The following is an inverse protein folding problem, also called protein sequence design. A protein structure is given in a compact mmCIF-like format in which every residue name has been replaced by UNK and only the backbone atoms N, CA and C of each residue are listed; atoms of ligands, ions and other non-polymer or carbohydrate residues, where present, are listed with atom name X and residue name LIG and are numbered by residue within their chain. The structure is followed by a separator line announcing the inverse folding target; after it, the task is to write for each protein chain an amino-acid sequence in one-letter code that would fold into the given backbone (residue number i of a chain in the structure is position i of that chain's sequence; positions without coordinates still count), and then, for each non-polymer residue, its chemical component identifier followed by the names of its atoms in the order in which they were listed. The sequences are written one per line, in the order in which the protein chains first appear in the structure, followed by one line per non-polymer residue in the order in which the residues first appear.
data_IF_297638260319
#
_entry.id   IF_297638260319
#
_cell.length_a   1.000
_cell.length_b   1.000
_cell.length_c   1.000
_cell.angle_alpha   90.00
_cell.angle_beta   90.00
_cell.angle_gamma   90.00
#
_symmetry.space_group_name_H-M   'P 1'
#
loop_
_entity.id
_entity.type
_entity.pdbx_description
1 polymer ?
#
# COMPACT_ATOMS: atom_id res chain seq x y z
N UNK A 1 -13.46 50.55 -63.81
CA UNK A 1 -12.30 49.95 -63.86
C UNK A 1 -12.26 49.60 -62.65
N UNK A 2 -12.37 47.94 -62.32
CA UNK A 2 -11.41 46.75 -62.55
C UNK A 2 -10.08 46.89 -61.79
N UNK A 3 -10.30 46.20 -60.61
CA UNK A 3 -9.00 45.23 -60.72
C UNK A 3 -9.75 44.49 -58.96
N UNK A 4 -8.85 43.07 -59.44
CA UNK A 4 -9.64 41.87 -59.05
C UNK A 4 -9.07 41.61 -57.53
N UNK A 5 -9.67 40.63 -57.12
CA UNK A 5 -8.81 40.04 -55.42
C UNK A 5 -7.76 39.09 -55.40
N UNK A 6 -7.17 38.90 -54.70
CA UNK A 6 -5.86 38.50 -54.21
C UNK A 6 -6.48 37.20 -52.64
N UNK A 7 -6.93 35.86 -53.25
CA UNK A 7 -7.09 35.30 -52.74
C UNK A 7 -5.73 34.26 -52.06
N UNK A 8 -5.78 34.65 -50.72
CA UNK A 8 -4.64 33.87 -49.91
C UNK A 8 -4.69 32.68 -48.93
N UNK A 9 -5.04 31.46 -49.60
CA UNK A 9 -4.93 30.27 -49.20
C UNK A 9 -4.20 30.01 -48.32
N UNK A 10 -4.55 30.09 -46.89
CA UNK A 10 -3.60 29.69 -45.73
C UNK A 10 -4.24 28.12 -45.45
N UNK A 11 -3.36 27.06 -46.09
CA UNK A 11 -3.66 25.59 -45.60
C UNK A 11 -3.21 25.69 -44.08
N UNK A 12 -3.76 25.96 -43.18
CA UNK A 12 -3.47 25.70 -41.70
C UNK A 12 -2.92 24.08 -41.26
N UNK A 13 -1.75 23.56 -41.32
CA UNK A 13 -1.44 21.97 -40.76
C UNK A 13 -2.17 21.65 -39.43
N UNK A 14 -3.21 21.12 -39.50
CA UNK A 14 -3.56 20.30 -38.33
C UNK A 14 -2.38 19.31 -38.02
N UNK A 15 -1.21 19.44 -37.55
CA UNK A 15 -0.17 18.64 -36.89
C UNK A 15 -0.40 18.35 -35.40
N UNK A 16 -1.00 17.27 -35.11
CA UNK A 16 -0.69 16.63 -34.17
C UNK A 16 -0.88 16.99 -32.70
N UNK A 17 -2.22 16.79 -32.14
CA UNK A 17 -1.69 16.17 -30.54
C UNK A 17 -2.59 15.28 -29.98
N UNK A 18 -1.59 14.48 -30.65
CA UNK A 18 -1.66 12.87 -30.37
C UNK A 18 -0.45 12.26 -28.73
N UNK A 19 -0.34 13.17 -27.86
CA UNK A 19 0.34 12.67 -26.77
C UNK A 19 -0.44 13.19 -25.81
N UNK A 20 -1.72 12.48 -25.14
CA UNK A 20 -1.82 12.20 -23.66
C UNK A 20 -2.37 11.02 -23.83
N UNK A 21 -1.39 9.94 -24.49
CA UNK A 21 -1.84 8.22 -24.02
C UNK A 21 -0.33 8.11 -22.78
N UNK A 22 -0.22 8.74 -22.35
CA UNK A 22 0.71 8.55 -21.05
C UNK A 22 0.11 8.10 -19.58
N UNK A 23 -0.56 7.00 -19.54
CA UNK A 23 -1.00 6.49 -18.16
C UNK A 23 0.31 6.55 -17.37
N UNK A 24 0.19 6.51 -16.07
CA UNK A 24 1.16 6.76 -14.84
C UNK A 24 2.17 6.19 -15.12
N UNK A 25 3.42 6.66 -15.61
CA UNK A 25 4.41 6.25 -15.84
C UNK A 25 5.08 5.17 -14.96
N UNK A 26 5.32 3.92 -15.17
CA UNK A 26 5.16 2.64 -14.05
C UNK A 26 6.88 2.88 -14.19
N UNK A 27 7.52 3.18 -14.36
CA UNK A 27 8.92 3.04 -14.67
C UNK A 27 9.45 3.76 -13.28
N UNK A 28 10.45 2.75 -12.67
CA UNK A 28 10.85 3.33 -11.11
C UNK A 28 9.93 3.12 -9.99
N UNK A 29 8.78 2.96 -10.35
CA UNK A 29 7.47 2.39 -8.83
C UNK A 29 7.52 1.24 -8.94
N UNK A 30 7.66 0.90 -7.13
CA UNK A 30 7.39 -0.08 -6.99
C UNK A 30 5.68 -0.14 -6.08
N UNK A 31 4.63 0.93 -6.39
CA UNK A 31 3.54 0.74 -6.65
C UNK A 31 2.75 2.29 -6.99
N UNK A 32 1.79 2.43 -7.55
CA UNK A 32 0.92 2.83 -7.96
C UNK A 32 -0.29 2.92 -6.66
N UNK A 33 -0.38 3.92 -5.95
CA UNK A 33 -1.87 3.87 -5.23
C UNK A 33 -2.76 5.22 -5.68
N UNK A 34 -3.41 5.02 -6.52
CA UNK A 34 -4.08 6.34 -6.94
C UNK A 34 -3.32 7.34 -7.16
N UNK A 35 -3.24 8.49 -6.85
CA UNK A 35 -2.29 9.55 -7.29
C UNK A 35 -1.21 9.28 -6.61
N UNK A 36 -0.96 8.53 -5.73
CA UNK A 36 0.22 8.53 -4.99
C UNK A 36 1.27 7.20 -5.69
N UNK A 37 2.64 7.89 -6.08
CA UNK A 37 3.41 6.95 -5.95
C UNK A 37 4.58 6.64 -5.42
N UNK A 38 4.81 5.02 -4.76
CA UNK A 38 5.73 4.87 -4.49
C UNK A 38 7.23 4.17 -5.01
N UNK A 39 7.79 5.48 -5.26
CA UNK A 39 9.26 5.13 -5.99
C UNK A 39 10.11 3.60 -5.58
N UNK A 40 10.55 3.24 -6.42
CA UNK A 40 12.00 2.30 -5.64
C UNK A 40 12.85 2.48 -5.26
N UNK A 41 13.26 4.12 -5.38
CA UNK A 41 14.35 5.12 -4.66
C UNK A 41 13.70 4.56 -3.03
N UNK A 42 12.48 5.57 -3.00
CA UNK A 42 12.05 5.56 -1.55
C UNK A 42 12.04 4.16 -0.93
N UNK A 43 11.11 3.33 -1.54
CA UNK A 43 11.50 2.07 -0.88
C UNK A 43 12.69 1.82 -0.20
N UNK A 44 13.76 1.88 -1.05
CA UNK A 44 15.10 1.11 -0.72
C UNK A 44 15.21 1.90 0.49
N UNK A 45 15.61 3.39 -0.13
CA UNK A 45 15.58 4.20 1.26
C UNK A 45 15.21 4.03 2.28
N UNK A 46 13.27 3.68 2.47
CA UNK A 46 12.88 3.21 4.13
C UNK A 46 13.59 1.65 3.99
N UNK A 47 13.82 1.03 3.48
CA UNK A 47 14.63 -0.20 4.27
C UNK A 47 16.09 -0.40 4.72
N UNK A 48 16.54 0.88 3.58
CA UNK A 48 18.31 1.12 4.37
C UNK A 48 18.06 2.19 5.83
N UNK A 49 16.71 2.79 6.15
CA UNK A 49 16.70 3.47 7.00
C UNK A 49 16.43 2.15 8.18
N UNK A 50 15.00 1.84 8.15
CA UNK A 50 15.01 0.83 9.15
C UNK A 50 15.80 -0.37 9.48
N UNK A 51 16.92 -0.81 8.45
CA UNK A 51 17.98 -1.65 9.04
C UNK A 51 18.99 -0.94 9.71
N UNK A 52 18.75 0.33 9.90
CA UNK A 52 20.31 1.12 10.79
C UNK A 52 19.67 1.60 11.46
N UNK A 53 18.32 1.42 12.09
CA UNK A 53 17.49 1.93 13.03
C UNK A 53 16.83 0.48 14.33
N UNK A 54 16.98 -0.23 13.18
CA UNK A 54 16.49 -1.62 13.64
C UNK A 54 17.36 -2.47 15.14
N UNK A 55 18.66 -2.11 14.87
CA UNK A 55 19.55 -2.65 15.96
C UNK A 55 19.31 -1.83 17.11
N UNK A 56 18.89 -0.71 17.29
CA UNK A 56 18.68 0.70 18.39
C UNK A 56 17.62 0.50 19.51
N UNK A 57 16.73 -0.71 18.76
CA UNK A 57 15.49 -1.12 19.77
C UNK A 57 15.79 -2.78 19.54
N UNK A 58 16.25 -2.84 20.55
CA UNK A 58 15.94 -4.78 21.16
C UNK A 58 15.04 -4.76 21.06
N UNK A 59 13.50 -4.18 21.94
CA UNK A 59 12.33 -4.63 21.92
C UNK A 59 11.51 -4.95 20.21
N UNK A 60 12.02 -4.33 19.51
CA UNK A 60 11.65 -4.68 17.95
C UNK A 60 11.77 -6.11 17.67
N UNK A 61 12.96 -6.09 17.70
CA UNK A 61 13.19 -8.14 17.46
C UNK A 61 12.47 -9.12 18.31
N UNK A 62 11.69 -8.52 19.55
CA UNK A 62 11.00 -9.42 20.64
C UNK A 62 9.91 -9.44 20.52
N UNK A 63 9.48 -8.19 19.86
CA UNK A 63 7.60 -8.20 19.57
C UNK A 63 8.05 -8.83 18.10
N UNK A 64 8.53 -8.45 17.43
CA UNK A 64 8.31 -9.80 15.91
C UNK A 64 8.21 -11.08 15.77
N UNK A 65 9.69 -11.23 17.00
CA UNK A 65 9.62 -13.10 17.28
C UNK A 65 8.07 -13.73 18.17
N UNK A 66 8.07 -12.66 19.39
CA UNK A 66 6.92 -13.23 19.52
C UNK A 66 5.22 -13.30 18.68
N UNK A 67 5.16 -12.03 17.88
CA UNK A 67 3.92 -12.18 16.69
C UNK A 67 4.31 -13.29 16.09
N UNK A 68 5.65 -14.00 15.62
CA UNK A 68 5.67 -15.17 14.71
C UNK A 68 5.32 -16.71 15.75
N UNK A 69 5.23 -16.56 17.21
CA UNK A 69 5.17 -17.57 17.88
C UNK A 69 4.02 -17.54 18.08
N UNK A 70 3.07 -16.84 18.20
CA UNK A 70 1.76 -16.27 18.23
C UNK A 70 0.99 -16.66 16.93
N UNK A 71 1.41 -17.17 16.03
CA UNK A 71 0.93 -17.06 14.93
C UNK A 71 0.06 -16.65 13.71
N UNK A 72 0.57 -15.43 14.81
CA UNK A 72 0.12 -13.74 13.92
C UNK A 72 0.15 -14.06 12.39
N UNK A 73 -0.03 -13.60 11.31
CA UNK A 73 0.64 -12.99 10.06
C UNK A 73 1.14 -11.59 10.65
N UNK A 74 2.13 -11.76 10.77
CA UNK A 74 2.84 -10.77 10.65
C UNK A 74 3.81 -10.04 9.26
N UNK A 75 2.77 -9.20 8.73
CA UNK A 75 3.39 -8.59 7.19
C UNK A 75 5.12 -9.06 7.21
N UNK A 76 5.95 -8.85 8.13
CA UNK A 76 7.40 -8.27 7.85
C UNK A 76 7.37 -10.14 7.47
N UNK A 77 8.45 -10.01 6.69
CA UNK A 77 9.15 -11.18 5.51
C UNK A 77 10.67 -10.62 6.06
N UNK A 78 11.43 -11.84 6.66
CA UNK A 78 12.41 -10.77 7.09
C UNK A 78 13.29 -11.53 5.51
N UNK A 79 12.89 -12.42 4.62
CA UNK A 79 13.64 -12.37 3.43
C UNK A 79 13.19 -11.93 2.49
N UNK A 80 12.27 -10.56 2.55
CA UNK A 80 12.07 -9.72 1.47
C UNK A 80 11.53 -8.40 2.64
N UNK A 81 12.71 -7.66 3.31
CA UNK A 81 12.16 -6.39 3.84
C UNK A 81 11.56 -4.92 2.68
N UNK A 82 12.25 -5.24 1.80
CA UNK A 82 11.44 -4.48 0.68
C UNK A 82 9.95 -4.73 0.25
N UNK A 83 9.06 -6.12 0.63
CA UNK A 83 8.16 -6.47 0.39
C UNK A 83 6.99 -6.31 1.11
N UNK A 84 7.86 -6.28 2.97
CA UNK A 84 7.22 -5.75 4.18
C UNK A 84 6.85 -4.26 4.40
N UNK A 85 7.90 -3.81 4.12
CA UNK A 85 8.30 -2.32 3.75
C UNK A 85 7.12 -1.78 3.11
N UNK A 86 6.76 -2.23 1.68
CA UNK A 86 5.63 -1.92 0.50
C UNK A 86 4.48 -2.11 0.66
N UNK A 87 4.53 -3.29 1.47
CA UNK A 87 2.97 -3.44 2.22
C UNK A 87 2.26 -2.35 3.04
N UNK A 88 3.47 -2.33 4.15
CA UNK A 88 2.86 -1.30 5.34
C UNK A 88 2.88 0.11 4.55
N UNK A 89 3.32 0.66 3.39
CA UNK A 89 3.07 1.94 2.93
C UNK A 89 1.78 1.90 2.27
N UNK A 90 1.37 1.00 1.00
CA UNK A 90 0.47 0.61 0.67
C UNK A 90 -0.90 0.37 1.53
N UNK A 91 -0.44 -0.31 2.66
CA UNK A 91 -2.08 -0.92 3.53
C UNK A 91 -2.45 1.12 4.10
N UNK A 92 -1.35 1.63 4.75
CA UNK A 92 -1.48 3.02 5.46
C UNK A 92 -2.50 4.05 3.96
N UNK A 93 -2.02 3.63 2.44
CA UNK A 93 -2.47 4.33 1.84
C UNK A 93 -4.10 4.13 1.58
N UNK A 94 -4.09 2.85 1.54
CA UNK A 94 -5.48 2.31 1.18
C UNK A 94 -6.58 2.68 2.12
N UNK A 95 -6.28 2.45 3.79
CA UNK A 95 -6.76 2.86 4.94
C UNK A 95 -6.88 4.49 4.89
N UNK A 96 -6.81 5.36 4.39
CA UNK A 96 -6.41 6.66 4.25
C UNK A 96 -7.72 7.08 3.35
N UNK A 97 -7.62 6.22 2.25
CA UNK A 97 -8.55 6.31 1.32
C UNK A 97 -10.08 6.15 2.13
N UNK A 98 -9.83 4.70 2.67
CA UNK A 98 -11.08 4.37 3.24
C UNK A 98 -11.92 5.42 4.46
N UNK A 99 -11.14 6.00 5.01
CA UNK A 99 -11.06 6.66 6.23
C UNK A 99 -12.14 7.87 5.03
N UNK A 100 -11.28 8.27 4.18
CA UNK A 100 -11.83 9.76 3.49
C UNK A 100 -13.22 9.31 2.84
N UNK A 101 -13.46 8.32 2.55
CA UNK A 101 -14.59 8.01 1.57
C UNK A 101 -15.69 7.69 2.87
N UNK A 102 -15.56 7.07 3.50
CA UNK A 102 -16.28 6.92 4.58
C UNK A 102 -16.95 8.54 5.36
N UNK A 103 -16.15 9.22 5.58
CA UNK A 103 -16.01 10.35 6.38
C UNK A 103 -15.26 10.39 7.59
N UNK A 104 -14.09 9.31 7.71
CA UNK A 104 -13.79 8.96 9.09
C UNK A 104 -12.64 9.71 8.76
N UNK A 105 -11.89 10.78 9.88
CA UNK A 105 -10.45 11.13 10.06
C UNK A 105 -10.16 11.45 11.50
N UNK A 106 -9.01 11.25 11.65
CA UNK A 106 -8.48 11.19 13.06
C UNK A 106 -7.60 12.62 12.62
N UNK A 107 -7.55 13.05 13.91
CA UNK A 107 -6.66 14.56 14.49
C UNK A 107 -5.22 13.87 14.87
N UNK A 108 -4.46 14.97 14.80
CA UNK A 108 -3.22 14.76 15.72
C UNK A 108 -3.66 14.67 17.00
N UNK A 109 -4.10 15.60 17.83
CA UNK A 109 -4.20 15.26 19.24
C UNK A 109 -4.94 13.34 19.74
N UNK A 110 -5.40 13.29 18.81
CA UNK A 110 -5.84 11.94 18.75
C UNK A 110 -4.56 10.81 18.55
N UNK A 111 -3.92 10.82 17.67
CA UNK A 111 -2.51 10.17 17.65
C UNK A 111 -1.45 10.63 18.57
N UNK A 112 -1.53 11.72 19.43
CA UNK A 112 -0.82 12.31 20.27
C UNK A 112 -1.30 11.49 21.78
N UNK A 113 -2.49 11.40 22.12
CA UNK A 113 -3.23 10.84 22.92
C UNK A 113 -2.79 9.55 22.71
N UNK A 114 -3.07 8.34 21.57
CA UNK A 114 -2.68 7.14 21.73
C UNK A 114 -1.61 6.80 21.81
N UNK A 115 -0.20 7.41 21.35
CA UNK A 115 1.43 7.36 21.71
C UNK A 115 1.11 7.59 23.39
N UNK A 116 0.74 8.45 23.88
CA UNK A 116 1.25 8.66 24.99
C UNK A 116 0.09 7.43 25.95
N UNK A 117 -0.81 7.07 25.90
CA UNK A 117 -1.37 5.85 26.42
C UNK A 117 -0.35 4.61 25.85
N UNK A 118 0.00 4.42 25.00
CA UNK A 118 0.93 3.16 24.97
C UNK A 118 2.18 3.39 25.01
N UNK A 119 2.53 3.84 26.09
CA UNK A 119 4.09 4.16 27.04
C UNK A 119 5.16 4.90 25.72
N UNK A 120 4.74 6.03 25.33
CA UNK A 120 5.57 6.85 24.57
C UNK A 120 6.05 6.47 23.07
N UNK A 121 6.54 7.27 22.30
CA UNK A 121 6.94 7.15 20.63
C UNK A 121 8.14 5.85 21.32
N UNK A 122 8.53 5.80 22.05
CA UNK A 122 9.87 5.18 21.63
C UNK A 122 9.50 3.26 21.78
N UNK A 123 7.82 3.38 22.28
CA UNK A 123 7.26 2.23 22.24
C UNK A 123 6.69 2.05 21.19
N UNK A 124 6.20 2.86 20.32
CA UNK A 124 5.61 2.69 19.07
C UNK A 124 6.66 2.61 17.89
N UNK A 125 7.65 3.55 18.01
CA UNK A 125 8.64 3.34 17.28
C UNK A 125 9.35 1.65 17.51
N UNK A 126 9.33 0.89 17.96
CA UNK A 126 9.96 -0.58 18.48
C UNK A 126 8.63 -1.20 17.65
N UNK A 127 7.41 -0.95 17.76
CA UNK A 127 6.27 -1.78 17.29
C UNK A 127 6.48 -1.30 15.57
N UNK A 128 6.44 -0.12 15.27
CA UNK A 128 6.85 0.22 13.74
C UNK A 128 7.91 -1.11 12.87
N UNK A 129 9.19 -0.43 13.60
CA UNK A 129 10.07 -1.54 13.74
C UNK A 129 9.82 -2.59 13.05
N UNK A 130 9.47 -3.06 13.72
CA UNK A 130 9.27 -4.58 13.98
C UNK A 130 8.01 -4.88 12.82
N UNK A 131 7.25 -4.40 12.33
CA UNK A 131 6.76 -3.96 11.06
C UNK A 131 7.36 -3.60 10.01
N UNK A 132 8.81 -3.19 10.16
CA UNK A 132 9.22 -3.42 8.80
C UNK A 132 9.07 -1.96 8.18
N UNK A 133 8.93 -0.94 9.04
CA UNK A 133 9.44 0.29 8.63
C UNK A 133 10.47 1.09 9.70
N UNK A 134 11.00 2.27 9.60
CA UNK A 134 11.64 3.28 10.19
C UNK A 134 10.28 4.25 11.29
N UNK A 135 11.06 4.46 12.34
CA UNK A 135 10.54 5.38 12.93
C UNK A 135 10.00 6.33 12.16
N UNK A 136 10.30 7.17 11.39
CA UNK A 136 9.76 8.11 10.60
C UNK A 136 8.62 8.52 10.18
N UNK A 137 7.90 6.87 10.27
CA UNK A 137 6.82 6.48 10.01
C UNK A 137 5.67 6.11 11.16
N UNK A 138 6.18 6.56 12.41
CA UNK A 138 5.56 6.06 13.88
C UNK A 138 4.15 6.81 14.00
N UNK A 139 4.05 7.75 13.80
CA UNK A 139 3.06 8.68 13.89
C UNK A 139 1.82 8.74 12.89
N UNK A 140 2.06 8.11 11.55
CA UNK A 140 1.16 7.88 10.19
C UNK A 140 0.88 6.15 10.38
N UNK A 141 1.80 5.14 11.21
CA UNK A 141 1.40 4.54 10.97
C UNK A 141 0.22 4.08 12.75
N UNK A 142 0.87 5.20 13.50
CA UNK A 142 -0.43 4.94 14.86
C UNK A 142 -2.11 6.09 14.10
N UNK A 143 -1.84 6.79 13.39
CA UNK A 143 -3.21 7.11 12.49
C UNK A 143 -3.76 6.29 11.74
N UNK A 144 -3.09 5.66 11.27
CA UNK A 144 -4.13 4.16 10.45
C UNK A 144 -4.55 3.50 11.36
N UNK A 145 -3.77 2.46 12.43
CA UNK A 145 -4.34 2.41 13.53
C UNK A 145 -5.41 2.99 14.47
N UNK A 146 -5.57 4.04 14.07
CA UNK A 146 -6.67 4.80 15.17
C UNK A 146 -7.59 4.46 14.14
N UNK A 147 -7.54 5.21 13.04
CA UNK A 147 -8.82 5.18 11.83
C UNK A 147 -9.25 3.74 11.83
N UNK A 148 -8.62 2.70 11.22
CA UNK A 148 -8.77 1.33 11.74
C UNK A 148 -10.05 0.92 12.58
N UNK A 149 -9.48 1.13 13.99
CA UNK A 149 -10.47 1.32 15.21
C UNK A 149 -11.44 1.74 15.07
N UNK A 150 -11.41 3.37 14.43
CA UNK A 150 -12.59 4.10 14.52
C UNK A 150 -13.80 3.53 13.94
N UNK A 151 -13.13 3.10 12.32
CA UNK A 151 -13.73 2.68 11.73
C UNK A 151 -14.50 0.93 11.91
N UNK A 152 -13.81 0.05 12.32
CA UNK A 152 -14.19 -1.03 13.18
C UNK A 152 -15.66 -0.63 14.97
N UNK A 153 -15.12 0.79 15.43
CA UNK A 153 -16.30 0.97 16.01
C UNK A 153 -17.62 1.60 15.99
N UNK A 154 -17.27 2.09 14.61
CA UNK A 154 -18.23 2.70 13.36
C UNK A 154 -19.18 1.34 12.90
N UNK A 155 -18.73 0.44 12.52
CA UNK A 155 -19.38 -0.90 11.83
C UNK A 155 -19.54 -1.90 12.96
N UNK A 156 -19.45 -1.43 14.04
CA UNK A 156 -20.01 -2.56 15.28
C UNK A 156 -19.21 -3.14 15.54
N UNK A 157 -18.13 -3.54 14.83
CA UNK A 157 -17.10 -4.82 14.97
C UNK A 157 -16.79 -5.16 16.71
N UNK A 158 -16.36 -3.78 17.08
CA UNK A 158 -16.13 -3.94 18.59
C UNK A 158 -17.39 -3.99 19.59
N UNK A 159 -18.14 -3.72 19.05
CA UNK A 159 -19.91 -3.53 20.27
C UNK A 159 -20.31 -4.90 19.83
N UNK A 160 -20.10 -6.21 18.70
CA UNK A 160 -21.36 -6.87 18.45
C UNK A 160 -21.51 -8.08 19.74
N UNK A 161 -22.60 -8.18 20.00
CA UNK A 161 -22.60 -9.56 21.32
C UNK A 161 -22.39 -10.73 21.02
N UNK A 162 -22.36 -11.17 19.36
CA UNK A 162 -22.18 -12.64 19.43
C UNK A 162 -21.41 -12.61 17.91
N UNK A 163 -21.40 -13.82 17.47
CA UNK A 163 -19.69 -14.04 17.00
C UNK A 163 -20.21 -13.18 15.66
N UNK A 164 -21.32 -13.55 14.99
CA UNK A 164 -22.36 -13.56 13.63
C UNK A 164 -21.97 -12.46 13.29
N UNK A 165 -22.92 -11.51 13.89
CA UNK A 165 -22.52 -10.54 13.80
C UNK A 165 -21.41 -9.53 14.11
N UNK A 166 -20.54 -10.21 14.52
CA UNK A 166 -18.68 -9.24 14.54
C UNK A 166 -18.40 -10.10 13.12
N UNK A 167 -18.29 -11.40 12.84
CA UNK A 167 -18.46 -11.72 11.53
C UNK A 167 -18.55 -11.10 10.20
N UNK A 168 -19.74 -10.25 10.30
CA UNK A 168 -20.62 -9.54 9.89
C UNK A 168 -20.07 -8.23 9.32
N UNK A 169 -19.46 -7.27 10.51
CA UNK A 169 -19.39 -6.19 10.59
C UNK A 169 -17.78 -5.92 9.89
N UNK A 170 -16.68 -7.55 10.02
CA UNK A 170 -15.50 -7.43 9.81
C UNK A 170 -15.28 -7.78 8.22
N UNK A 171 -16.20 -8.79 7.59
CA UNK A 171 -16.78 -8.39 6.12
C UNK A 171 -17.22 -7.37 5.52
N UNK A 172 -17.73 -6.27 6.00
CA UNK A 172 -18.38 -5.30 5.55
C UNK A 172 -17.10 -4.47 5.51
N UNK A 173 -16.25 -4.25 6.97
CA UNK A 173 -14.78 -3.21 6.67
C UNK A 173 -14.04 -3.92 5.28
N UNK A 174 -13.89 -5.13 5.64
CA UNK A 174 -12.53 -5.59 4.54
C UNK A 174 -13.49 -5.64 3.09
N UNK A 175 -14.36 -5.19 2.87
CA UNK A 175 -15.08 -4.44 1.52
C UNK A 175 -15.04 -3.59 1.43
N UNK A 176 -14.97 -2.38 2.41
CA UNK A 176 -14.36 -1.54 1.90
C UNK A 176 -13.10 -0.94 1.80
N UNK A 177 -12.10 -1.49 2.22
CA UNK A 177 -10.81 -1.76 2.04
C UNK A 177 -10.54 -2.37 0.76
N UNK A 178 -11.10 -3.59 -0.23
CA UNK A 178 -10.92 -3.88 -1.31
C UNK A 178 -11.60 -2.74 -2.13
N UNK A 179 -13.11 -2.34 -2.00
CA UNK A 179 -13.20 -1.01 -3.07
C UNK A 179 -12.13 0.43 -2.78
N UNK A 180 -11.56 0.41 -1.66
CA UNK A 180 -10.89 1.51 -2.01
C UNK A 180 -9.88 1.31 -2.94
N UNK A 181 -9.32 -0.05 -2.34
CA UNK A 181 -7.53 -0.15 -3.50
C UNK A 181 -8.18 -0.50 -4.79
N UNK A 182 -9.54 -0.65 -5.05
CA UNK A 182 -10.28 -0.58 -6.46
C UNK A 182 -10.02 0.43 -7.23
N UNK A 183 -10.68 1.86 -6.40
CA UNK A 183 -11.10 2.82 -6.52
C UNK A 183 -9.36 3.50 -6.86
N UNK A 184 -8.20 3.12 -5.94
CA UNK A 184 -6.97 3.78 -5.96
C UNK A 184 -6.28 2.96 -7.11
N UNK A 185 -7.09 2.30 -7.86
CA UNK A 185 -6.36 1.90 -8.85
C UNK A 185 -5.05 0.94 -8.24
N UNK A 186 -4.94 0.33 -7.34
CA UNK A 186 -3.64 -0.22 -6.83
C UNK A 186 -3.34 -1.02 -7.79
N UNK A 187 -1.81 -0.59 -8.14
CA UNK A 187 -0.92 -1.42 -9.14
C UNK A 187 0.66 -1.98 -8.59
N UNK A 188 1.06 -2.80 -7.98
CA UNK A 188 2.34 -2.80 -7.23
C UNK A 188 2.84 -3.37 -8.72
N UNK A 189 4.29 -3.32 -8.60
CA UNK A 189 5.53 -3.77 -9.44
C UNK A 189 5.64 -5.40 -9.70
N UNK A 190 5.23 -5.95 -10.40
CA UNK A 190 5.56 -7.22 -10.27
C UNK A 190 6.71 -8.24 -9.80
N UNK A 191 7.64 -7.29 -9.34
CA UNK A 191 9.05 -7.79 -8.45
C UNK A 191 8.69 -7.99 -7.27
N UNK A 192 7.76 -7.09 -6.56
CA UNK A 192 7.18 -7.22 -5.31
C UNK A 192 6.33 -8.51 -5.25
N UNK A 193 5.23 -8.98 -6.19
CA UNK A 193 4.31 -9.50 -5.95
C UNK A 193 3.29 -8.84 -7.03
N UNK A 194 1.85 -9.46 -6.70
CA UNK A 194 0.85 -8.71 -6.90
C UNK A 194 -0.52 -8.25 -5.43
N UNK A 195 -1.31 -7.33 -5.62
CA UNK A 195 -1.68 -6.76 -4.47
C UNK A 195 -3.06 -8.17 -4.15
N UNK A 196 -2.92 -8.85 -3.44
CA UNK A 196 -4.31 -9.72 -3.12
C UNK A 196 -5.38 -8.74 -1.92
N UNK A 197 -6.42 -8.73 -2.97
CA UNK A 197 -7.10 -8.24 -2.12
C UNK A 197 -8.13 -8.63 -0.98
N UNK A 198 -8.33 -10.03 -1.20
CA UNK A 198 -9.36 -10.99 -0.75
C UNK A 198 -8.07 -11.13 0.62
N UNK A 199 -7.21 -11.65 0.80
CA UNK A 199 -6.25 -11.48 2.21
C UNK A 199 -5.93 -10.00 2.53
N UNK A 200 -5.83 -9.28 1.55
CA UNK A 200 -5.21 -7.79 2.19
C UNK A 200 -4.23 -7.70 2.33
N UNK A 201 -3.11 -8.74 1.38
CA UNK A 201 -1.39 -8.70 1.80
C UNK A 201 -1.08 -8.67 0.15
N UNK A 202 0.13 -8.45 -0.24
CA UNK A 202 1.02 -9.35 -1.16
C UNK A 202 1.22 -10.65 -1.25
N UNK A 203 0.47 -11.06 -2.74
CA UNK A 203 0.69 -12.33 -3.31
C UNK A 203 2.53 -12.79 -3.56
N UNK A 204 2.23 -14.18 -3.93
CA UNK A 204 4.12 -14.46 -4.24
C UNK A 204 4.04 -13.81 -5.74
N UNK A 205 5.38 -13.68 -5.51
CA UNK A 205 6.52 -12.89 -6.61
C UNK A 205 6.55 -14.12 -7.58
N UNK A 206 6.27 -13.55 -9.07
CA UNK A 206 5.82 -14.36 -10.02
C UNK A 206 7.22 -14.47 -10.54
N UNK A 207 8.00 -16.07 -10.64
CA UNK A 207 9.27 -15.99 -11.13
C UNK A 207 9.86 -16.40 -12.78
N UNK A 208 8.74 -16.36 -13.46
CA UNK A 208 8.77 -16.19 -14.60
C UNK A 208 9.10 -14.46 -15.34
N UNK A 209 8.93 -13.84 -14.80
CA UNK A 209 9.57 -12.31 -15.36
C UNK A 209 11.00 -11.95 -15.66
N UNK A 210 11.58 -12.67 -15.34
CA UNK A 210 13.14 -13.02 -15.24
C UNK A 210 13.72 -14.70 -16.41
N UNK A 211 12.68 -15.07 -16.78
CA UNK A 211 13.25 -16.02 -18.17
C UNK A 211 13.52 -15.56 -18.96
N UNK A 212 14.34 -15.43 -19.46
CA UNK A 212 14.37 -15.26 -21.63
C UNK A 212 13.32 -16.46 -21.59
N UNK A 213 12.66 -16.26 -22.82
CA UNK A 213 11.79 -17.16 -23.28
C UNK A 213 12.51 -18.64 -23.97
N UNK A 214 12.44 -19.56 -23.04
CA UNK A 214 13.48 -20.78 -23.79
C UNK A 214 12.01 -21.75 -24.13
N UNK A 215 11.34 -21.61 -25.16
CA UNK A 215 9.91 -22.46 -25.11
C UNK A 215 10.11 -24.10 -25.13
N UNK A 216 10.08 -24.07 -23.86
CA UNK A 216 10.08 -25.76 -23.28
C UNK A 216 8.97 -25.52 -21.97
N UNK A 217 7.62 -25.60 -22.02
CA UNK A 217 6.46 -26.09 -21.22
C UNK A 217 6.94 -26.82 -20.13
N UNK A 218 7.20 -26.14 -18.85
CA UNK A 218 7.51 -27.08 -17.79
C UNK A 218 6.24 -26.93 -17.06
N UNK A 219 5.42 -28.28 -16.99
CA UNK A 219 4.28 -28.44 -16.26
C UNK A 219 4.84 -28.71 -14.62
N UNK A 220 4.94 -27.83 -13.83
CA UNK A 220 4.92 -27.72 -12.34
C UNK A 220 3.71 -26.75 -11.87
N UNK A 221 3.17 -27.59 -11.17
CA UNK A 221 1.71 -27.07 -10.92
C UNK A 221 1.90 -25.34 -9.96
N UNK A 222 0.76 -24.70 -10.61
CA UNK A 222 1.36 -23.42 -11.19
C UNK A 222 0.60 -22.22 -10.60
N UNK A 223 1.03 -21.55 -9.18
CA UNK A 223 0.23 -20.46 -9.34
C UNK A 223 0.43 -19.45 -10.69
N UNK A 224 -0.76 -19.20 -10.80
CA UNK A 224 -1.70 -18.40 -12.11
C UNK A 224 -1.24 -17.39 -11.85
N UNK A 225 -0.01 -16.56 -12.66
CA UNK A 225 0.19 -15.44 -12.62
C UNK A 225 -0.63 -14.20 -13.67
N UNK A 226 -1.69 -14.07 -13.24
CA UNK A 226 -2.69 -13.32 -14.03
C UNK A 226 -2.09 -11.57 -14.07
N UNK A 227 -2.21 -11.35 -15.43
CA UNK A 227 -2.03 -9.86 -15.27
C UNK A 227 -2.68 -9.28 -15.11
#
# INVERSE_FOLDING_TARGET
MIRKPFKIMIAAALAGTALTACGPVKTGAAALVGNDRITIAKLNSTVDKWSKELPKYPGAQQIAQQAQAQGQQVPFDPSSPQRSALYQLVDMLVWDEVGRADGVSVSGGQVDAIIAQNGGLSTIDANVLAQGLPTEYSRDYVKSVVLRQELMRKYGVTTAQDQQSQQQALQQVAGMYQRAGRRLKLDVNPRYGSFDFQHMALGPVCPTLSKPDSGTPTTSGGVSCQA
#
